data_IF_307905128309
#
_entry.id   IF_307905128309
#
_cell.length_a   1.000
_cell.length_b   1.000
_cell.length_c   1.000
_cell.angle_alpha   90.00
_cell.angle_beta   90.00
_cell.angle_gamma   90.00
#
_symmetry.space_group_name_H-M   'P 1'
#
loop_
_entity.id
_entity.type
_entity.pdbx_description
1 polymer ?
2 non-polymer ?
3 non-polymer ?
4 non-polymer ?
5 water ?
#
# COMPACT_ATOMS: atom_id res chain seq x y z
N UNK A 4 24.16 4.60 -20.51
CA UNK A 4 24.14 3.12 -20.70
C UNK A 4 22.96 2.47 -19.96
N UNK A 5 22.68 1.22 -20.31
CA UNK A 5 21.58 0.48 -19.72
C UNK A 5 21.84 0.21 -18.23
N UNK A 6 20.83 -0.31 -17.55
CA UNK A 6 20.88 -0.58 -16.12
C UNK A 6 20.07 -1.83 -15.81
N UNK A 7 20.59 -2.68 -14.93
CA UNK A 7 19.80 -3.73 -14.30
C UNK A 7 20.08 -3.70 -12.81
N UNK A 8 19.18 -4.30 -12.04
CA UNK A 8 19.29 -4.32 -10.59
C UNK A 8 19.38 -5.76 -10.10
N UNK A 9 20.05 -5.94 -8.96
CA UNK A 9 20.01 -7.18 -8.21
C UNK A 9 19.41 -6.86 -6.84
N UNK A 10 18.41 -7.63 -6.41
CA UNK A 10 17.78 -7.42 -5.11
C UNK A 10 18.00 -8.66 -4.24
N UNK A 11 18.65 -8.46 -3.10
CA UNK A 11 18.94 -9.55 -2.16
C UNK A 11 17.74 -9.76 -1.26
N UNK A 12 17.15 -10.96 -1.33
CA UNK A 12 15.85 -11.21 -0.70
C UNK A 12 15.67 -12.64 -0.18
N UNK A 13 16.77 -13.29 0.18
CA UNK A 13 16.77 -14.72 0.51
C UNK A 13 16.62 -15.03 2.00
N UNK A 14 16.63 -14.00 2.85
CA UNK A 14 16.72 -14.20 4.29
C UNK A 14 15.49 -14.79 4.96
N UNK A 15 15.72 -15.55 6.02
CA UNK A 15 14.65 -16.15 6.81
C UNK A 15 13.94 -15.12 7.70
N UNK A 16 14.68 -14.11 8.16
CA UNK A 16 14.12 -13.10 9.03
C UNK A 16 13.65 -13.70 10.35
N UNK A 17 14.55 -14.42 11.01
CA UNK A 17 14.25 -15.15 12.24
C UNK A 17 13.67 -14.27 13.35
N UNK A 18 14.18 -13.05 13.48
CA UNK A 18 13.79 -12.15 14.57
C UNK A 18 12.45 -11.43 14.32
N UNK A 19 11.81 -11.74 13.18
CA UNK A 19 10.42 -11.37 12.93
C UNK A 19 9.45 -12.37 13.58
N UNK A 20 9.96 -13.56 13.91
CA UNK A 20 9.18 -14.64 14.52
C UNK A 20 7.89 -14.90 13.73
N UNK A 21 8.10 -15.22 12.46
CA UNK A 21 7.05 -15.32 11.46
C UNK A 21 7.24 -16.53 10.58
N UNK A 22 6.14 -17.02 10.01
CA UNK A 22 6.19 -18.06 8.99
C UNK A 22 6.54 -17.47 7.61
N UNK A 23 6.45 -16.14 7.48
CA UNK A 23 6.89 -15.46 6.26
C UNK A 23 8.40 -15.28 6.24
N UNK A 24 8.99 -15.26 5.04
CA UNK A 24 10.40 -14.86 4.91
C UNK A 24 10.54 -13.35 5.14
N UNK A 25 11.77 -12.92 5.38
CA UNK A 25 12.05 -11.56 5.85
C UNK A 25 11.43 -10.43 5.02
N UNK A 26 11.52 -10.53 3.69
CA UNK A 26 11.19 -9.38 2.84
C UNK A 26 9.73 -9.28 2.43
N UNK A 27 8.88 -10.23 2.84
CA UNK A 27 7.46 -10.20 2.51
C UNK A 27 6.61 -9.39 3.50
N UNK A 28 7.18 -9.05 4.66
CA UNK A 28 6.50 -8.20 5.63
C UNK A 28 6.21 -6.84 4.99
N UNK A 29 5.04 -6.30 5.24
CA UNK A 29 4.57 -5.13 4.50
C UNK A 29 4.93 -3.80 5.15
N UNK A 30 5.18 -2.81 4.30
CA UNK A 30 5.20 -1.40 4.65
C UNK A 30 4.15 -0.73 3.77
N UNK A 31 3.22 -0.01 4.40
CA UNK A 31 2.16 0.69 3.68
C UNK A 31 1.37 -0.27 2.77
N UNK A 32 1.10 -1.47 3.29
CA UNK A 32 0.29 -2.47 2.61
C UNK A 32 1.00 -3.29 1.53
N UNK A 33 2.30 -3.05 1.37
CA UNK A 33 3.07 -3.61 0.26
C UNK A 33 4.33 -4.29 0.82
N UNK A 34 4.61 -5.53 0.44
CA UNK A 34 5.84 -6.20 0.89
C UNK A 34 7.08 -5.33 0.72
N UNK A 35 8.01 -5.37 1.67
CA UNK A 35 9.23 -4.56 1.60
C UNK A 35 9.92 -4.73 0.24
N UNK A 36 10.02 -5.97 -0.23
CA UNK A 36 10.71 -6.26 -1.48
C UNK A 36 9.99 -5.63 -2.68
N UNK A 37 8.67 -5.52 -2.61
CA UNK A 37 7.89 -4.88 -3.67
C UNK A 37 8.22 -3.39 -3.80
N UNK A 38 8.46 -2.71 -2.67
CA UNK A 38 8.92 -1.32 -2.71
C UNK A 38 10.23 -1.22 -3.50
N UNK A 39 11.15 -2.14 -3.26
CA UNK A 39 12.47 -2.10 -3.88
C UNK A 39 12.37 -2.44 -5.38
N UNK A 40 11.55 -3.43 -5.73
CA UNK A 40 11.29 -3.77 -7.13
C UNK A 40 10.76 -2.55 -7.87
N UNK A 41 9.76 -1.88 -7.29
CA UNK A 41 9.14 -0.72 -7.92
C UNK A 41 10.15 0.40 -8.14
N UNK A 42 11.00 0.64 -7.15
CA UNK A 42 12.02 1.66 -7.24
C UNK A 42 13.02 1.33 -8.35
N UNK A 43 13.42 0.07 -8.43
CA UNK A 43 14.32 -0.39 -9.47
C UNK A 43 13.71 -0.18 -10.86
N UNK A 44 12.40 -0.41 -10.98
CA UNK A 44 11.71 -0.25 -12.25
C UNK A 44 11.61 1.21 -12.68
N UNK A 45 11.30 2.10 -11.75
CA UNK A 45 11.18 3.53 -12.08
C UNK A 45 12.55 4.17 -12.33
N UNK A 46 13.61 3.50 -11.85
CA UNK A 46 14.98 3.91 -12.12
C UNK A 46 15.37 3.62 -13.57
N UNK A 47 14.64 2.71 -14.21
CA UNK A 47 14.86 2.34 -15.59
C UNK A 47 15.54 1.01 -15.78
N UNK A 48 15.42 0.11 -14.79
CA UNK A 48 16.08 -1.20 -14.85
C UNK A 48 15.48 -2.07 -15.95
N UNK A 49 16.34 -2.62 -16.80
CA UNK A 49 15.93 -3.51 -17.87
C UNK A 49 15.62 -4.90 -17.31
N UNK A 50 16.52 -5.42 -16.48
CA UNK A 50 16.30 -6.65 -15.74
C UNK A 50 16.36 -6.37 -14.24
N UNK A 51 15.58 -7.11 -13.47
CA UNK A 51 15.66 -7.09 -12.01
C UNK A 51 15.87 -8.51 -11.54
N UNK A 52 17.07 -8.82 -11.06
CA UNK A 52 17.40 -10.16 -10.60
C UNK A 52 17.10 -10.30 -9.12
N UNK A 53 16.08 -11.09 -8.79
CA UNK A 53 15.66 -11.29 -7.41
C UNK A 53 16.31 -12.54 -6.83
N UNK A 54 17.26 -12.34 -5.92
CA UNK A 54 17.91 -13.45 -5.22
C UNK A 54 16.99 -13.85 -4.07
N UNK A 55 16.41 -15.05 -4.16
CA UNK A 55 15.50 -15.54 -3.13
C UNK A 55 15.91 -16.93 -2.66
N UNK A 56 15.36 -17.35 -1.53
CA UNK A 56 15.71 -18.63 -0.95
C UNK A 56 14.69 -19.09 0.08
N UNK A 57 14.82 -18.58 1.30
CA UNK A 57 13.89 -18.93 2.37
C UNK A 57 12.47 -18.48 2.06
N UNK A 58 11.50 -19.31 2.43
CA UNK A 58 10.10 -19.06 2.13
C UNK A 58 9.86 -18.93 0.63
N UNK A 59 10.55 -19.73 -0.17
CA UNK A 59 10.52 -19.64 -1.61
C UNK A 59 9.12 -19.73 -2.22
N UNK A 60 8.31 -20.67 -1.75
CA UNK A 60 6.96 -20.85 -2.26
C UNK A 60 6.10 -19.63 -1.95
N UNK A 61 6.26 -19.06 -0.76
CA UNK A 61 5.53 -17.85 -0.38
C UNK A 61 5.97 -16.63 -1.21
N UNK A 62 7.27 -16.54 -1.52
CA UNK A 62 7.78 -15.47 -2.37
C UNK A 62 7.13 -15.55 -3.74
N UNK A 63 7.03 -16.76 -4.27
CA UNK A 63 6.50 -16.99 -5.61
C UNK A 63 5.00 -16.71 -5.72
N UNK A 64 4.25 -17.01 -4.68
CA UNK A 64 2.81 -16.75 -4.66
C UNK A 64 2.51 -15.27 -4.42
N UNK A 65 3.27 -14.64 -3.54
CA UNK A 65 3.04 -13.24 -3.16
C UNK A 65 3.55 -12.24 -4.20
N UNK A 66 4.50 -12.66 -5.03
CA UNK A 66 5.11 -11.77 -6.02
C UNK A 66 5.01 -12.36 -7.42
N UNK A 67 3.97 -13.14 -7.65
CA UNK A 67 3.81 -13.90 -8.90
C UNK A 67 3.83 -13.03 -10.14
N UNK A 68 3.25 -11.83 -10.07
CA UNK A 68 3.17 -10.94 -11.22
C UNK A 68 4.30 -9.93 -11.38
N UNK A 69 5.33 -10.04 -10.54
CA UNK A 69 6.45 -9.12 -10.62
C UNK A 69 7.38 -9.49 -11.76
N UNK A 70 7.82 -8.47 -12.50
CA UNK A 70 8.70 -8.67 -13.64
C UNK A 70 10.15 -8.73 -13.16
N UNK A 71 10.52 -9.91 -12.66
CA UNK A 71 11.85 -10.18 -12.14
C UNK A 71 12.38 -11.52 -12.66
N UNK A 72 13.70 -11.63 -12.67
CA UNK A 72 14.40 -12.88 -12.91
C UNK A 72 14.52 -13.61 -11.57
N UNK A 73 13.85 -14.75 -11.46
CA UNK A 73 13.85 -15.53 -10.22
C UNK A 73 15.12 -16.35 -10.08
N UNK A 74 16.01 -15.92 -9.19
CA UNK A 74 17.31 -16.55 -8.97
C UNK A 74 17.30 -17.25 -7.61
N UNK A 75 17.06 -18.56 -7.62
CA UNK A 75 16.92 -19.33 -6.40
C UNK A 75 18.28 -19.76 -5.84
N UNK A 76 18.67 -19.13 -4.74
CA UNK A 76 19.92 -19.43 -4.05
C UNK A 76 19.72 -20.59 -3.08
N UNK A 77 20.55 -21.63 -3.21
CA UNK A 77 20.45 -22.83 -2.37
C UNK A 77 21.07 -22.65 -0.99
N UNK A 78 22.10 -21.80 -0.88
CA UNK A 78 22.69 -21.50 0.42
C UNK A 78 23.22 -20.06 0.53
N UNK A 79 23.04 -19.47 1.70
CA UNK A 79 23.52 -18.14 2.00
C UNK A 79 24.96 -18.23 2.47
N UNK A 80 25.89 -17.78 1.62
CA UNK A 80 27.32 -17.79 1.93
C UNK A 80 27.92 -16.39 1.93
N UNK A 81 27.07 -15.37 1.96
CA UNK A 81 27.52 -13.99 1.98
C UNK A 81 26.96 -13.20 0.82
N UNK A 82 27.00 -11.87 0.93
CA UNK A 82 26.39 -11.00 -0.08
C UNK A 82 27.05 -11.10 -1.45
N UNK A 83 28.37 -11.29 -1.49
CA UNK A 83 29.07 -11.46 -2.77
C UNK A 83 28.62 -12.72 -3.48
N UNK A 84 28.39 -13.79 -2.73
CA UNK A 84 27.88 -15.04 -3.30
C UNK A 84 26.47 -14.84 -3.87
N UNK A 85 25.65 -14.07 -3.16
CA UNK A 85 24.27 -13.79 -3.60
C UNK A 85 24.25 -13.02 -4.91
N UNK A 86 25.05 -11.97 -5.00
CA UNK A 86 25.12 -11.17 -6.22
C UNK A 86 25.69 -12.01 -7.36
N UNK A 87 26.64 -12.89 -7.05
CA UNK A 87 27.27 -13.72 -8.07
C UNK A 87 26.29 -14.74 -8.68
N UNK A 88 25.21 -15.07 -7.96
CA UNK A 88 24.16 -15.94 -8.50
C UNK A 88 23.50 -15.34 -9.74
N UNK A 89 23.39 -14.01 -9.78
CA UNK A 89 22.83 -13.29 -10.92
C UNK A 89 23.87 -12.87 -11.96
N UNK A 90 25.16 -12.97 -11.60
CA UNK A 90 26.25 -12.46 -12.44
C UNK A 90 26.29 -12.98 -13.89
N UNK A 91 25.98 -14.26 -14.13
CA UNK A 91 25.95 -14.79 -15.50
C UNK A 91 25.00 -14.04 -16.45
N UNK A 92 24.00 -13.36 -15.90
CA UNK A 92 23.01 -12.64 -16.68
C UNK A 92 23.34 -11.15 -16.88
N UNK A 93 24.39 -10.66 -16.23
CA UNK A 93 24.82 -9.27 -16.39
C UNK A 93 25.36 -9.06 -17.81
N UNK A 94 24.90 -8.00 -18.47
CA UNK A 94 25.53 -7.54 -19.69
C UNK A 94 26.82 -6.82 -19.32
N UNK A 95 27.87 -7.04 -20.11
CA UNK A 95 29.17 -6.46 -19.82
C UNK A 95 29.12 -4.93 -19.72
N UNK A 96 28.34 -4.29 -20.58
CA UNK A 96 28.32 -2.84 -20.68
C UNK A 96 27.01 -2.18 -20.22
N UNK A 97 26.32 -2.83 -19.28
CA UNK A 97 25.25 -2.18 -18.53
C UNK A 97 25.75 -1.95 -17.10
N UNK A 98 25.18 -0.95 -16.44
CA UNK A 98 25.41 -0.76 -15.01
C UNK A 98 24.55 -1.73 -14.21
N UNK A 99 25.04 -2.10 -13.04
CA UNK A 99 24.31 -2.96 -12.12
C UNK A 99 24.27 -2.29 -10.75
N UNK A 100 23.07 -2.12 -10.20
CA UNK A 100 22.90 -1.59 -8.85
C UNK A 100 22.47 -2.73 -7.94
N UNK A 101 23.11 -2.84 -6.77
CA UNK A 101 22.80 -3.88 -5.80
C UNK A 101 21.96 -3.25 -4.69
N UNK A 102 20.78 -3.83 -4.46
CA UNK A 102 19.83 -3.35 -3.47
C UNK A 102 19.42 -4.47 -2.53
N UNK A 103 18.88 -4.11 -1.38
CA UNK A 103 18.48 -5.08 -0.37
C UNK A 103 16.98 -5.05 -0.17
N UNK A 104 16.37 -6.22 -0.19
CA UNK A 104 14.92 -6.36 -0.10
C UNK A 104 14.33 -6.01 1.25
N UNK A 105 15.18 -5.95 2.28
CA UNK A 105 14.78 -5.53 3.62
C UNK A 105 15.12 -4.06 3.92
N UNK A 106 15.42 -3.29 2.88
CA UNK A 106 15.65 -1.85 2.99
C UNK A 106 14.79 -1.12 1.96
N UNK A 107 13.50 -0.99 2.27
CA UNK A 107 12.49 -0.56 1.27
C UNK A 107 12.39 0.94 1.01
N UNK A 108 13.01 1.76 1.84
CA UNK A 108 12.85 3.22 1.74
C UNK A 108 13.83 3.92 0.78
N UNK A 109 14.78 3.17 0.22
CA UNK A 109 15.73 3.77 -0.72
C UNK A 109 14.99 4.43 -1.88
N UNK A 110 15.35 5.67 -2.19
CA UNK A 110 14.64 6.47 -3.21
C UNK A 110 15.33 6.41 -4.56
N UNK A 111 14.52 6.57 -5.60
CA UNK A 111 14.99 6.69 -6.98
C UNK A 111 15.97 7.85 -7.13
N UNK A 112 15.72 8.93 -6.41
CA UNK A 112 16.52 10.15 -6.53
C UNK A 112 17.95 9.93 -6.03
N UNK A 113 18.09 9.25 -4.90
CA UNK A 113 19.41 8.93 -4.35
C UNK A 113 20.16 7.95 -5.25
N UNK A 114 19.44 6.97 -5.80
CA UNK A 114 20.04 5.95 -6.65
C UNK A 114 20.44 6.52 -8.02
N UNK A 115 19.74 7.56 -8.46
CA UNK A 115 20.09 8.26 -9.70
C UNK A 115 21.41 9.01 -9.52
N UNK A 116 21.57 9.65 -8.36
CA UNK A 116 22.83 10.34 -8.02
C UNK A 116 23.99 9.34 -7.91
N UNK A 117 23.69 8.16 -7.39
CA UNK A 117 24.69 7.10 -7.21
C UNK A 117 25.21 6.61 -8.57
N UNK A 118 24.27 6.34 -9.48
CA UNK A 118 24.61 5.84 -10.81
C UNK A 118 25.41 6.88 -11.60
N UNK A 119 25.03 8.15 -11.46
CA UNK A 119 25.68 9.25 -12.19
C UNK A 119 27.11 9.50 -11.73
N UNK A 120 27.37 9.23 -10.46
CA UNK A 120 28.69 9.45 -9.86
C UNK A 120 29.69 8.34 -10.19
N UNK A 121 29.20 7.22 -10.70
CA UNK A 121 30.05 6.05 -11.00
C UNK A 121 31.04 6.38 -12.12
N UNK A 122 32.34 6.30 -11.84
CA UNK A 122 33.36 6.51 -12.86
C UNK A 122 33.52 5.28 -13.73
N UNK A 123 33.99 5.45 -14.97
CA UNK A 123 34.15 4.32 -15.89
C UNK A 123 35.07 3.25 -15.29
N UNK A 124 34.66 1.99 -15.42
CA UNK A 124 35.36 0.83 -14.86
C UNK A 124 35.53 0.85 -13.34
N UNK A 125 34.74 1.69 -12.66
CA UNK A 125 34.85 1.89 -11.23
C UNK A 125 33.56 1.56 -10.51
N UNK A 126 33.48 1.98 -9.24
CA UNK A 126 32.31 1.74 -8.40
C UNK A 126 31.80 3.04 -7.79
N UNK A 127 30.49 3.19 -7.69
CA UNK A 127 29.87 4.23 -6.88
C UNK A 127 29.29 3.54 -5.65
N UNK A 128 29.72 3.98 -4.46
CA UNK A 128 29.31 3.37 -3.21
C UNK A 128 28.41 4.32 -2.43
N UNK A 129 27.24 3.84 -2.04
CA UNK A 129 26.33 4.62 -1.20
C UNK A 129 26.78 4.55 0.25
N UNK A 130 27.02 5.71 0.86
CA UNK A 130 27.41 5.81 2.25
C UNK A 130 26.37 6.59 3.04
N UNK A 131 26.52 6.59 4.36
CA UNK A 131 25.62 7.33 5.24
C UNK A 131 26.34 7.78 6.50
N UNK A 132 26.07 9.02 6.94
CA UNK A 132 26.65 9.56 8.16
C UNK A 132 25.76 9.21 9.36
N UNK A 133 26.35 8.53 10.34
CA UNK A 133 25.68 8.21 11.59
C UNK A 133 26.34 8.96 12.73
N UNK A 134 25.56 9.33 13.75
CA UNK A 134 26.12 9.99 14.93
C UNK A 134 26.91 8.99 15.77
N UNK A 135 26.38 7.77 15.88
CA UNK A 135 27.10 6.66 16.48
C UNK A 135 27.36 5.57 15.43
N UNK A 136 28.52 5.63 14.78
CA UNK A 136 28.86 4.67 13.72
C UNK A 136 29.48 3.36 14.23
N UNK A 137 29.30 3.04 15.51
CA UNK A 137 29.91 1.85 16.10
C UNK A 137 29.33 0.57 15.50
N UNK A 138 30.22 -0.30 15.01
CA UNK A 138 29.84 -1.58 14.42
C UNK A 138 29.91 -1.63 12.90
N UNK A 139 29.91 -0.46 12.26
CA UNK A 139 29.86 -0.34 10.81
C UNK A 139 31.22 0.02 10.23
N UNK A 140 31.44 -0.36 8.97
CA UNK A 140 32.68 -0.07 8.27
C UNK A 140 32.84 1.40 7.93
N UNK A 141 33.95 1.99 8.35
CA UNK A 141 34.21 3.42 8.14
C UNK A 141 34.75 3.66 6.74
N UNK A 142 34.31 4.74 6.11
CA UNK A 142 34.78 5.13 4.79
C UNK A 142 36.04 5.97 4.92
N UNK A 143 37.12 5.50 4.30
CA UNK A 143 38.39 6.21 4.29
C UNK A 143 38.55 6.86 2.93
N UNK A 144 38.68 8.19 2.92
CA UNK A 144 38.82 8.95 1.69
C UNK A 144 40.21 9.57 1.61
N UNK A 145 40.98 9.16 0.60
CA UNK A 145 42.25 9.81 0.27
C UNK A 145 42.01 10.65 -0.99
N UNK A 146 42.25 11.95 -0.87
CA UNK A 146 41.68 12.95 -1.77
C UNK A 146 40.16 13.10 -2.04
N UNK A 147 39.63 12.29 -2.96
CA UNK A 147 38.19 12.24 -3.20
C UNK A 147 37.65 10.87 -3.57
N UNK A 148 38.41 9.81 -3.26
CA UNK A 148 38.00 8.43 -3.56
C UNK A 148 38.08 7.53 -2.35
N UNK A 149 37.22 6.53 -2.30
CA UNK A 149 37.22 5.53 -1.24
C UNK A 149 38.34 4.52 -1.46
N UNK A 150 39.38 4.62 -0.64
CA UNK A 150 40.53 3.70 -0.71
C UNK A 150 40.37 2.49 0.21
N UNK A 151 39.47 2.57 1.20
CA UNK A 151 39.25 1.46 2.11
C UNK A 151 37.94 1.59 2.91
N UNK A 152 37.42 0.43 3.32
CA UNK A 152 36.33 0.35 4.28
C UNK A 152 36.88 -0.40 5.48
N UNK A 153 37.19 0.34 6.54
CA UNK A 153 37.81 -0.23 7.73
C UNK A 153 36.74 -0.61 8.75
N UNK A 154 36.63 -1.89 9.06
CA UNK A 154 35.63 -2.39 10.00
C UNK A 154 35.95 -1.92 11.42
N UNK A 155 34.97 -2.07 12.31
CA UNK A 155 35.07 -1.61 13.71
C UNK A 155 36.34 -2.05 14.41
N UNK A 156 36.64 -3.36 14.39
CA UNK A 156 37.73 -3.91 15.21
C UNK A 156 39.13 -3.70 14.62
N UNK A 157 39.20 -3.26 13.37
CA UNK A 157 40.47 -2.93 12.71
C UNK A 157 40.85 -1.45 12.85
N UNK A 158 39.84 -0.59 13.05
CA UNK A 158 40.06 0.85 13.03
C UNK A 158 40.90 1.33 14.20
N UNK A 159 41.80 2.27 13.93
CA UNK A 159 42.55 2.96 14.98
C UNK A 159 41.68 4.04 15.63
N UNK A 160 42.22 4.78 16.60
CA UNK A 160 41.45 5.73 17.38
C UNK A 160 40.74 6.81 16.54
N UNK A 161 41.48 7.44 15.63
CA UNK A 161 40.93 8.54 14.82
C UNK A 161 39.95 8.04 13.75
N UNK A 162 40.11 6.80 13.32
CA UNK A 162 39.23 6.21 12.30
C UNK A 162 37.86 5.87 12.87
N UNK A 163 37.81 5.56 14.16
CA UNK A 163 36.54 5.29 14.83
C UNK A 163 35.66 6.54 14.95
N UNK A 164 36.29 7.72 14.91
CA UNK A 164 35.56 8.98 14.92
C UNK A 164 34.95 9.36 13.58
N UNK A 165 35.33 8.66 12.50
CA UNK A 165 34.71 8.86 11.19
C UNK A 165 33.24 8.44 11.27
N UNK A 166 32.35 9.33 10.83
CA UNK A 166 30.91 9.12 10.91
C UNK A 166 30.35 8.45 9.65
N UNK A 167 31.01 8.67 8.52
CA UNK A 167 30.57 8.09 7.25
C UNK A 167 30.82 6.60 7.25
N UNK A 168 29.80 5.81 6.91
CA UNK A 168 29.90 4.35 6.92
C UNK A 168 29.34 3.72 5.64
N UNK A 169 29.66 2.44 5.46
CA UNK A 169 29.26 1.68 4.28
C UNK A 169 27.84 1.16 4.45
N UNK A 170 27.04 1.27 3.39
CA UNK A 170 25.67 0.72 3.38
C UNK A 170 25.58 -0.61 2.64
N UNK A 171 26.56 -0.92 1.80
CA UNK A 171 26.53 -2.14 1.00
C UNK A 171 25.87 -1.96 -0.35
N UNK A 172 25.20 -0.83 -0.56
CA UNK A 172 24.56 -0.51 -1.84
C UNK A 172 25.61 0.10 -2.75
N UNK A 173 25.71 -0.41 -3.98
CA UNK A 173 26.73 0.04 -4.91
C UNK A 173 26.34 -0.16 -6.38
N UNK A 174 27.03 0.56 -7.26
CA UNK A 174 26.84 0.46 -8.69
C UNK A 174 28.18 0.25 -9.38
N UNK A 175 28.23 -0.71 -10.30
CA UNK A 175 29.38 -0.92 -11.17
C UNK A 175 28.92 -1.59 -12.46
N UNK A 176 29.76 -1.59 -13.49
CA UNK A 176 29.39 -2.22 -14.76
C UNK A 176 29.42 -3.74 -14.64
N UNK A 177 28.69 -4.42 -15.51
CA UNK A 177 28.50 -5.86 -15.41
C UNK A 177 29.79 -6.65 -15.55
N UNK A 178 30.67 -6.22 -16.44
CA UNK A 178 31.94 -6.91 -16.65
C UNK A 178 32.84 -6.81 -15.40
N UNK A 179 32.81 -5.65 -14.76
CA UNK A 179 33.59 -5.42 -13.54
C UNK A 179 33.07 -6.30 -12.41
N UNK A 180 31.74 -6.43 -12.32
CA UNK A 180 31.13 -7.29 -11.30
C UNK A 180 31.56 -8.75 -11.50
N UNK A 181 31.48 -9.23 -12.73
CA UNK A 181 31.87 -10.61 -13.03
C UNK A 181 33.33 -10.89 -12.64
N UNK A 182 34.19 -9.93 -12.96
CA UNK A 182 35.63 -10.04 -12.69
C UNK A 182 35.92 -10.09 -11.19
N UNK A 183 35.40 -9.12 -10.45
CA UNK A 183 35.72 -8.95 -9.04
C UNK A 183 35.02 -9.96 -8.13
N UNK A 184 33.79 -10.33 -8.45
CA UNK A 184 33.07 -11.32 -7.65
C UNK A 184 33.80 -12.66 -7.62
N UNK A 185 34.43 -13.03 -8.74
CA UNK A 185 35.20 -14.26 -8.84
C UNK A 185 36.49 -14.23 -7.98
N UNK A 186 36.91 -13.04 -7.58
CA UNK A 186 38.11 -12.86 -6.76
C UNK A 186 37.81 -12.59 -5.27
N UNK A 187 36.54 -12.57 -4.89
CA UNK A 187 36.20 -12.43 -3.48
C UNK A 187 36.42 -13.77 -2.76
N UNK A 188 37.11 -13.70 -1.62
CA UNK A 188 37.33 -14.86 -0.78
C UNK A 188 36.49 -14.80 0.49
N UNK A 189 36.69 -15.77 1.37
CA UNK A 189 35.92 -15.86 2.60
C UNK A 189 36.81 -15.98 3.84
N UNK A 190 38.04 -15.47 3.75
CA UNK A 190 38.98 -15.52 4.85
C UNK A 190 38.72 -14.39 5.85
N UNK A 191 37.73 -14.60 6.69
CA UNK A 191 37.35 -13.67 7.75
C UNK A 191 36.64 -14.42 8.87
N UNK A 192 36.34 -13.74 9.97
CA UNK A 192 35.80 -14.41 11.17
C UNK A 192 34.46 -15.10 10.93
N UNK A 193 33.69 -14.61 9.96
CA UNK A 193 32.37 -15.14 9.66
C UNK A 193 32.41 -16.24 8.59
N UNK A 194 33.51 -16.33 7.86
CA UNK A 194 33.66 -17.31 6.80
C UNK A 194 32.75 -17.05 5.61
N UNK A 195 32.46 -15.77 5.36
CA UNK A 195 31.52 -15.37 4.31
C UNK A 195 32.19 -14.57 3.20
N UNK A 196 31.61 -14.65 2.01
CA UNK A 196 32.04 -13.86 0.86
C UNK A 196 31.28 -12.54 0.87
N UNK A 197 31.97 -11.46 1.24
CA UNK A 197 31.36 -10.15 1.42
C UNK A 197 31.46 -9.33 0.14
N UNK A 198 30.35 -8.74 -0.27
CA UNK A 198 30.32 -7.81 -1.40
C UNK A 198 31.19 -6.57 -1.11
N UNK A 199 31.33 -6.24 0.16
CA UNK A 199 32.17 -5.13 0.62
C UNK A 199 33.59 -5.18 0.05
N UNK A 200 34.12 -6.38 -0.11
CA UNK A 200 35.49 -6.59 -0.61
C UNK A 200 35.74 -6.10 -2.04
N UNK A 201 34.67 -5.82 -2.79
CA UNK A 201 34.81 -5.26 -4.14
C UNK A 201 35.52 -3.91 -4.15
N UNK A 202 35.41 -3.15 -3.06
CA UNK A 202 36.08 -1.85 -2.94
C UNK A 202 37.60 -2.06 -2.90
N UNK A 203 38.04 -3.04 -2.13
CA UNK A 203 39.46 -3.39 -2.06
C UNK A 203 39.97 -3.89 -3.42
N UNK A 204 39.19 -4.74 -4.07
CA UNK A 204 39.56 -5.31 -5.37
C UNK A 204 39.60 -4.26 -6.47
N UNK A 205 38.73 -3.26 -6.39
CA UNK A 205 38.72 -2.18 -7.37
C UNK A 205 39.98 -1.34 -7.23
N UNK A 206 40.35 -1.04 -5.99
CA UNK A 206 41.58 -0.30 -5.71
C UNK A 206 42.84 -1.09 -6.09
N UNK A 207 42.77 -2.41 -6.05
CA UNK A 207 43.84 -3.28 -6.52
C UNK A 207 44.08 -3.14 -8.02
N UNK A 208 43.00 -2.90 -8.75
CA UNK A 208 43.02 -2.76 -10.21
C UNK A 208 43.21 -1.33 -10.69
N UNK A 209 43.55 -0.43 -9.76
CA UNK A 209 43.65 1.00 -10.04
C UNK A 209 42.37 1.55 -10.69
N UNK A 210 41.24 1.11 -10.16
CA UNK A 210 39.92 1.62 -10.53
C UNK A 210 39.38 2.48 -9.39
N UNK A 211 38.66 3.53 -9.76
CA UNK A 211 38.20 4.54 -8.82
C UNK A 211 36.91 4.11 -8.14
N UNK A 212 36.83 4.32 -6.82
CA UNK A 212 35.60 4.16 -6.06
C UNK A 212 35.19 5.53 -5.52
N UNK A 213 34.00 6.00 -5.88
CA UNK A 213 33.50 7.30 -5.46
C UNK A 213 32.37 7.12 -4.46
N UNK A 214 32.37 7.90 -3.39
CA UNK A 214 31.32 7.86 -2.38
C UNK A 214 30.22 8.87 -2.70
N UNK A 215 28.97 8.43 -2.56
CA UNK A 215 27.80 9.28 -2.67
C UNK A 215 27.02 9.16 -1.37
N UNK A 216 26.85 10.27 -0.66
CA UNK A 216 26.19 10.27 0.64
C UNK A 216 24.67 10.25 0.46
N UNK A 217 23.99 9.46 1.27
CA UNK A 217 22.53 9.42 1.28
C UNK A 217 22.03 10.65 2.02
N UNK A 218 20.89 11.17 1.57
CA UNK A 218 20.36 12.43 2.12
C UNK A 218 19.76 12.18 3.50
N UNK A 219 18.94 11.13 3.58
CA UNK A 219 18.28 10.73 4.82
C UNK A 219 18.88 9.42 5.33
N UNK A 220 19.08 9.32 6.64
CA UNK A 220 19.60 8.11 7.26
C UNK A 220 18.58 6.98 7.15
N UNK A 221 17.30 7.30 7.32
CA UNK A 221 16.22 6.32 7.27
C UNK A 221 16.07 5.68 5.89
N UNK A 222 16.51 6.41 4.87
CA UNK A 222 16.49 5.94 3.48
C UNK A 222 17.16 4.58 3.30
N UNK A 223 18.31 4.39 3.94
CA UNK A 223 19.10 3.17 3.81
C UNK A 223 18.89 2.20 4.98
N UNK A 224 17.97 2.55 5.87
CA UNK A 224 17.66 1.74 7.04
C UNK A 224 16.93 0.45 6.67
N UNK A 225 17.38 -0.67 7.24
CA UNK A 225 16.75 -1.95 7.04
C UNK A 225 15.86 -2.32 8.21
N UNK A 226 15.21 -3.47 8.12
CA UNK A 226 14.40 -3.99 9.21
C UNK A 226 14.71 -5.47 9.44
N UNK A 227 15.27 -5.77 10.61
CA UNK A 227 15.58 -7.13 11.04
C UNK A 227 14.49 -7.70 11.96
N UNK A 228 13.68 -6.81 12.52
CA UNK A 228 12.56 -7.22 13.36
C UNK A 228 11.38 -6.24 13.17
N UNK A 229 10.27 -6.51 13.84
CA UNK A 229 9.05 -5.75 13.59
C UNK A 229 9.06 -4.37 14.26
N UNK A 230 9.88 -4.20 15.29
CA UNK A 230 10.08 -2.89 15.90
C UNK A 230 10.75 -1.94 14.91
N UNK A 231 11.79 -2.43 14.24
CA UNK A 231 12.48 -1.64 13.21
C UNK A 231 11.56 -1.40 12.03
N UNK A 232 10.73 -2.39 11.70
CA UNK A 232 9.80 -2.26 10.60
C UNK A 232 8.76 -1.17 10.88
N UNK A 233 8.27 -1.13 12.12
CA UNK A 233 7.33 -0.11 12.56
C UNK A 233 7.91 1.29 12.43
N UNK A 234 9.21 1.43 12.70
CA UNK A 234 9.90 2.71 12.55
C UNK A 234 9.96 3.13 11.08
N UNK A 235 10.20 2.18 10.19
CA UNK A 235 10.19 2.45 8.76
C UNK A 235 8.80 2.84 8.30
N UNK A 236 7.78 2.18 8.82
CA UNK A 236 6.38 2.46 8.47
C UNK A 236 6.04 3.91 8.81
N UNK A 237 6.43 4.34 10.00
CA UNK A 237 6.06 5.66 10.49
C UNK A 237 6.79 6.75 9.71
N UNK A 238 8.07 6.51 9.41
CA UNK A 238 8.84 7.41 8.55
C UNK A 238 8.19 7.54 7.18
N UNK A 239 7.80 6.40 6.61
CA UNK A 239 7.20 6.36 5.29
C UNK A 239 5.86 7.10 5.25
N UNK A 240 5.03 6.87 6.26
CA UNK A 240 3.71 7.50 6.33
C UNK A 240 3.85 9.00 6.52
N UNK A 241 4.85 9.41 7.29
CA UNK A 241 5.09 10.84 7.52
C UNK A 241 5.56 11.55 6.26
N UNK A 242 6.38 10.86 5.46
CA UNK A 242 6.84 11.39 4.19
C UNK A 242 5.69 11.53 3.21
N UNK A 243 4.81 10.52 3.18
CA UNK A 243 3.65 10.54 2.29
C UNK A 243 2.69 11.66 2.67
N UNK A 244 2.44 11.80 3.96
CA UNK A 244 1.53 12.83 4.47
C UNK A 244 2.09 14.22 4.18
N UNK A 245 3.40 14.38 4.35
CA UNK A 245 4.06 15.67 4.12
C UNK A 245 3.99 16.08 2.65
N UNK A 246 4.12 15.09 1.76
CA UNK A 246 3.98 15.32 0.32
C UNK A 246 2.58 15.81 -0.02
N UNK A 247 1.57 15.19 0.58
CA UNK A 247 0.18 15.52 0.32
C UNK A 247 -0.16 16.91 0.86
N UNK A 248 0.35 17.23 2.05
CA UNK A 248 0.17 18.55 2.65
C UNK A 248 0.74 19.66 1.76
N UNK A 249 1.94 19.44 1.22
CA UNK A 249 2.57 20.43 0.35
C UNK A 249 1.85 20.54 -1.01
N UNK A 250 1.14 19.49 -1.40
CA UNK A 250 0.29 19.50 -2.61
C UNK A 250 -1.07 20.17 -2.39
N UNK A 251 -1.39 20.49 -1.13
CA UNK A 251 -2.59 21.24 -0.81
C UNK A 251 -3.71 20.44 -0.16
N UNK A 252 -3.42 19.21 0.26
CA UNK A 252 -4.39 18.42 1.01
C UNK A 252 -4.31 18.80 2.48
N UNK A 253 -5.42 19.21 3.09
CA UNK A 253 -5.47 19.47 4.52
C UNK A 253 -5.58 18.16 5.29
N UNK A 254 -4.49 17.72 5.89
CA UNK A 254 -4.51 16.57 6.77
C UNK A 254 -4.37 17.10 8.19
N UNK A 255 -5.45 16.98 8.97
CA UNK A 255 -5.53 17.57 10.32
C UNK A 255 -4.34 17.18 11.19
N UNK A 256 -4.02 15.89 11.20
CA UNK A 256 -2.86 15.36 11.90
C UNK A 256 -2.13 14.34 11.02
N UNK A 257 -0.99 14.70 10.45
CA UNK A 257 -0.22 13.78 9.59
C UNK A 257 0.33 12.55 10.33
N UNK A 258 0.42 12.61 11.66
CA UNK A 258 0.82 11.46 12.47
C UNK A 258 -0.32 10.45 12.67
N UNK A 259 -1.55 10.86 12.33
CA UNK A 259 -2.70 9.98 12.37
C UNK A 259 -3.36 9.89 11.02
N UNK A 260 -2.55 9.55 10.03
CA UNK A 260 -3.02 9.38 8.66
C UNK A 260 -2.22 8.23 8.07
N UNK A 261 -2.91 7.35 7.33
CA UNK A 261 -2.26 6.21 6.69
C UNK A 261 -2.68 6.07 5.25
N UNK A 262 -1.70 6.04 4.35
CA UNK A 262 -1.92 5.75 2.95
C UNK A 262 -1.20 4.45 2.61
N UNK A 263 -1.97 3.49 2.10
CA UNK A 263 -1.48 2.16 1.75
C UNK A 263 -1.89 1.88 0.32
N UNK A 264 -1.29 2.64 -0.59
CA UNK A 264 -1.61 2.60 -2.01
C UNK A 264 -1.35 3.95 -2.66
N UNK A 265 -2.27 4.40 -3.49
CA UNK A 265 -2.13 5.70 -4.17
C UNK A 265 -3.35 6.59 -3.93
N UNK A 266 -3.12 7.89 -3.87
CA UNK A 266 -4.17 8.88 -3.69
C UNK A 266 -4.05 9.97 -4.75
N UNK A 267 -5.05 10.07 -5.62
CA UNK A 267 -5.19 11.24 -6.50
C UNK A 267 -6.21 12.14 -5.81
N UNK A 268 -5.94 13.44 -5.80
CA UNK A 268 -6.77 14.39 -5.09
C UNK A 268 -6.97 15.67 -5.89
N UNK A 269 -8.10 16.33 -5.65
CA UNK A 269 -8.34 17.66 -6.17
C UNK A 269 -7.84 18.70 -5.17
N UNK A 270 -8.39 19.90 -5.27
CA UNK A 270 -8.05 21.00 -4.37
C UNK A 270 -9.03 21.08 -3.21
N UNK A 271 -8.56 21.63 -2.10
CA UNK A 271 -9.39 21.88 -0.90
C UNK A 271 -10.00 20.62 -0.30
N UNK A 272 -9.27 19.51 -0.41
CA UNK A 272 -9.64 18.26 0.24
C UNK A 272 -9.25 18.36 1.71
N UNK A 273 -10.12 17.91 2.61
CA UNK A 273 -9.86 17.91 4.04
C UNK A 273 -10.01 16.49 4.57
N UNK A 274 -8.99 16.02 5.28
CA UNK A 274 -8.98 14.67 5.83
C UNK A 274 -8.71 14.77 7.33
N UNK A 275 -9.70 14.37 8.12
CA UNK A 275 -9.62 14.44 9.57
C UNK A 275 -8.75 13.30 10.11
N UNK A 276 -8.57 13.29 11.42
CA UNK A 276 -7.65 12.36 12.06
C UNK A 276 -8.13 10.90 11.98
N UNK A 277 -7.16 9.99 11.92
CA UNK A 277 -7.41 8.54 11.90
C UNK A 277 -8.20 8.08 10.67
N UNK A 278 -7.74 8.50 9.51
CA UNK A 278 -8.28 8.00 8.25
C UNK A 278 -7.24 7.08 7.60
N UNK A 279 -7.73 6.00 7.01
CA UNK A 279 -6.88 5.05 6.28
C UNK A 279 -7.35 5.02 4.83
N UNK A 280 -6.41 5.25 3.92
CA UNK A 280 -6.64 5.20 2.48
C UNK A 280 -5.88 3.99 1.96
N UNK A 281 -6.59 3.07 1.30
CA UNK A 281 -6.00 1.81 0.84
C UNK A 281 -6.30 1.58 -0.64
N UNK A 282 -5.40 0.89 -1.32
CA UNK A 282 -5.54 0.65 -2.74
C UNK A 282 -5.47 1.95 -3.53
N UNK A 283 -6.22 2.01 -4.63
CA UNK A 283 -6.25 3.19 -5.49
C UNK A 283 -7.48 4.04 -5.17
N UNK A 284 -7.25 5.22 -4.60
CA UNK A 284 -8.33 6.12 -4.22
C UNK A 284 -8.19 7.45 -4.96
N UNK A 285 -9.32 7.92 -5.49
CA UNK A 285 -9.39 9.21 -6.16
C UNK A 285 -10.42 10.08 -5.44
N UNK A 286 -10.01 11.27 -5.03
CA UNK A 286 -10.91 12.23 -4.39
C UNK A 286 -10.99 13.50 -5.23
N UNK A 287 -12.21 14.01 -5.43
CA UNK A 287 -12.42 15.23 -6.19
C UNK A 287 -12.14 16.47 -5.37
N UNK A 288 -12.43 17.63 -5.94
CA UNK A 288 -12.30 18.90 -5.24
C UNK A 288 -13.26 18.99 -4.06
N UNK A 289 -12.78 19.56 -2.95
CA UNK A 289 -13.60 19.90 -1.80
C UNK A 289 -14.25 18.68 -1.12
N UNK A 290 -13.62 17.52 -1.25
CA UNK A 290 -14.06 16.34 -0.52
C UNK A 290 -13.60 16.49 0.93
N UNK A 291 -14.51 16.20 1.85
CA UNK A 291 -14.22 16.21 3.28
C UNK A 291 -14.42 14.80 3.82
N UNK A 292 -13.40 14.27 4.50
CA UNK A 292 -13.47 12.95 5.11
C UNK A 292 -13.36 13.11 6.62
N UNK A 293 -14.37 12.62 7.33
CA UNK A 293 -14.43 12.73 8.77
C UNK A 293 -13.55 11.70 9.45
N UNK A 294 -13.47 11.81 10.77
CA UNK A 294 -12.55 10.99 11.54
C UNK A 294 -12.94 9.52 11.48
N UNK A 295 -11.95 8.65 11.46
CA UNK A 295 -12.18 7.22 11.55
C UNK A 295 -12.51 6.50 10.26
N UNK A 296 -12.55 7.20 9.14
CA UNK A 296 -13.00 6.59 7.89
C UNK A 296 -11.93 5.69 7.27
N UNK A 297 -12.39 4.66 6.58
CA UNK A 297 -11.52 3.76 5.82
C UNK A 297 -12.05 3.73 4.39
N UNK A 298 -11.18 4.10 3.44
CA UNK A 298 -11.53 4.12 2.03
C UNK A 298 -10.56 3.21 1.30
N UNK A 299 -11.07 2.15 0.67
CA UNK A 299 -10.24 1.21 -0.08
C UNK A 299 -10.79 1.07 -1.51
N UNK A 300 -9.98 1.45 -2.50
CA UNK A 300 -10.36 1.33 -3.90
C UNK A 300 -11.69 2.02 -4.19
N UNK A 301 -11.70 3.33 -4.00
CA UNK A 301 -12.91 4.12 -4.21
C UNK A 301 -12.64 5.35 -5.08
N UNK A 302 -13.68 5.80 -5.76
CA UNK A 302 -13.66 7.08 -6.47
C UNK A 302 -14.75 7.94 -5.85
N UNK A 303 -14.37 9.14 -5.41
CA UNK A 303 -15.27 10.08 -4.74
C UNK A 303 -15.29 11.37 -5.53
N UNK A 304 -16.48 11.82 -5.90
CA UNK A 304 -16.65 13.00 -6.73
C UNK A 304 -16.49 14.31 -5.96
N UNK A 305 -16.55 15.41 -6.68
CA UNK A 305 -16.42 16.74 -6.09
C UNK A 305 -17.49 16.97 -5.02
N UNK A 306 -17.10 17.67 -3.95
CA UNK A 306 -18.05 18.19 -2.95
C UNK A 306 -18.77 17.12 -2.14
N UNK A 307 -18.20 15.93 -2.07
CA UNK A 307 -18.75 14.86 -1.24
C UNK A 307 -18.24 15.03 0.19
N UNK A 308 -19.13 14.88 1.16
CA UNK A 308 -18.72 14.78 2.55
C UNK A 308 -18.97 13.37 3.04
N UNK A 309 -17.91 12.73 3.55
CA UNK A 309 -18.01 11.45 4.23
C UNK A 309 -17.85 11.73 5.71
N UNK A 310 -18.90 11.44 6.48
CA UNK A 310 -18.94 11.73 7.91
C UNK A 310 -18.27 10.60 8.69
N UNK A 311 -17.96 10.82 9.96
CA UNK A 311 -17.12 9.88 10.72
C UNK A 311 -17.52 8.40 10.72
N UNK A 312 -16.51 7.53 10.82
CA UNK A 312 -16.69 6.10 11.00
C UNK A 312 -17.51 5.48 9.86
N UNK A 313 -17.16 5.87 8.64
CA UNK A 313 -17.69 5.24 7.45
C UNK A 313 -16.60 4.39 6.80
N UNK A 314 -16.98 3.22 6.31
CA UNK A 314 -16.06 2.26 5.69
C UNK A 314 -16.55 1.96 4.28
N UNK A 315 -15.72 2.26 3.29
CA UNK A 315 -16.08 2.16 1.88
C UNK A 315 -15.04 1.31 1.16
N UNK A 316 -15.50 0.37 0.33
CA UNK A 316 -14.60 -0.45 -0.49
C UNK A 316 -15.16 -0.70 -1.87
N UNK A 317 -14.31 -0.58 -2.89
CA UNK A 317 -14.67 -0.91 -4.27
C UNK A 317 -15.97 -0.22 -4.67
N UNK A 318 -16.04 1.08 -4.39
CA UNK A 318 -17.27 1.84 -4.55
C UNK A 318 -17.02 3.15 -5.29
N UNK A 319 -18.08 3.69 -5.88
CA UNK A 319 -18.03 4.98 -6.56
C UNK A 319 -19.11 5.87 -5.94
N UNK A 320 -18.78 7.13 -5.73
CA UNK A 320 -19.69 8.09 -5.12
C UNK A 320 -19.70 9.37 -5.95
N UNK A 321 -20.89 9.78 -6.39
CA UNK A 321 -21.04 10.92 -7.28
C UNK A 321 -20.95 12.24 -6.56
N UNK A 322 -20.88 13.33 -7.32
CA UNK A 322 -20.66 14.66 -6.74
C UNK A 322 -21.80 15.09 -5.82
N UNK A 323 -21.43 15.80 -4.75
CA UNK A 323 -22.38 16.39 -3.80
C UNK A 323 -23.13 15.36 -2.94
N UNK A 324 -22.69 14.10 -2.98
CA UNK A 324 -23.28 13.07 -2.12
C UNK A 324 -22.87 13.31 -0.67
N UNK A 325 -23.66 12.75 0.24
CA UNK A 325 -23.39 12.81 1.67
C UNK A 325 -23.46 11.39 2.21
N UNK A 326 -22.36 10.92 2.81
CA UNK A 326 -22.26 9.57 3.35
C UNK A 326 -21.91 9.65 4.82
N UNK A 327 -22.48 8.75 5.63
CA UNK A 327 -22.12 8.66 7.03
C UNK A 327 -22.96 9.54 7.94
N UNK A 328 -22.67 9.52 9.24
CA UNK A 328 -21.63 8.66 9.83
C UNK A 328 -22.08 7.21 9.95
N UNK A 329 -21.17 6.30 10.25
CA UNK A 329 -21.49 4.88 10.43
C UNK A 329 -22.13 4.26 9.18
N UNK A 330 -21.67 4.66 8.00
CA UNK A 330 -22.15 4.08 6.76
C UNK A 330 -21.16 3.04 6.27
N UNK A 331 -21.66 2.00 5.62
CA UNK A 331 -20.80 0.99 5.05
C UNK A 331 -21.14 0.74 3.59
N UNK A 332 -20.18 1.01 2.71
CA UNK A 332 -20.30 0.68 1.31
C UNK A 332 -19.38 -0.50 1.03
N UNK A 333 -19.99 -1.58 0.57
CA UNK A 333 -19.28 -2.80 0.23
C UNK A 333 -19.07 -2.83 -1.28
N UNK A 334 -18.21 -3.72 -1.78
CA UNK A 334 -17.88 -3.74 -3.20
C UNK A 334 -19.10 -3.71 -4.14
N UNK A 335 -19.00 -2.91 -5.19
CA UNK A 335 -20.06 -2.73 -6.16
C UNK A 335 -21.09 -1.67 -5.81
N UNK A 336 -20.89 -0.94 -4.71
CA UNK A 336 -21.77 0.17 -4.37
C UNK A 336 -21.46 1.33 -5.31
N UNK A 337 -22.50 1.81 -6.00
CA UNK A 337 -22.37 2.93 -6.93
C UNK A 337 -23.45 3.96 -6.62
N UNK A 338 -23.06 5.04 -5.96
CA UNK A 338 -23.98 6.09 -5.56
C UNK A 338 -23.86 7.24 -6.55
N UNK A 339 -25.00 7.71 -7.03
CA UNK A 339 -25.04 8.80 -7.99
C UNK A 339 -24.85 10.13 -7.27
N UNK A 340 -24.83 11.20 -8.04
CA UNK A 340 -24.73 12.55 -7.49
C UNK A 340 -25.88 12.86 -6.54
N UNK A 341 -25.60 13.66 -5.52
CA UNK A 341 -26.61 14.19 -4.60
C UNK A 341 -27.40 13.11 -3.85
N UNK A 342 -26.79 11.94 -3.67
CA UNK A 342 -27.40 10.87 -2.86
C UNK A 342 -27.08 11.09 -1.39
N UNK A 343 -27.80 10.36 -0.54
CA UNK A 343 -27.66 10.45 0.91
C UNK A 343 -27.67 9.04 1.47
N UNK A 344 -26.62 8.67 2.19
CA UNK A 344 -26.55 7.38 2.88
C UNK A 344 -26.17 7.68 4.33
N UNK A 345 -26.93 7.13 5.27
CA UNK A 345 -26.87 7.53 6.67
C UNK A 345 -26.39 6.45 7.61
N UNK A 346 -26.63 6.64 8.89
CA UNK A 346 -26.04 5.77 9.92
C UNK A 346 -26.63 4.37 9.95
N UNK A 347 -25.75 3.40 10.16
CA UNK A 347 -26.12 2.00 10.26
C UNK A 347 -26.81 1.53 8.97
N UNK A 348 -26.26 1.98 7.84
CA UNK A 348 -26.74 1.56 6.53
C UNK A 348 -25.61 0.82 5.82
N UNK A 349 -25.96 -0.29 5.19
CA UNK A 349 -25.03 -1.14 4.46
C UNK A 349 -25.53 -1.26 3.03
N UNK A 350 -24.68 -0.93 2.06
CA UNK A 350 -25.03 -1.03 0.65
C UNK A 350 -24.00 -1.91 -0.04
N UNK A 351 -24.46 -2.98 -0.69
CA UNK A 351 -23.60 -3.97 -1.32
C UNK A 351 -24.05 -4.20 -2.77
N UNK A 352 -23.11 -4.12 -3.71
CA UNK A 352 -23.37 -4.44 -5.11
C UNK A 352 -24.72 -3.89 -5.57
N UNK A 353 -24.87 -2.56 -5.43
CA UNK A 353 -26.11 -1.89 -5.79
C UNK A 353 -25.83 -0.53 -6.38
N UNK A 354 -26.69 -0.10 -7.30
CA UNK A 354 -26.64 1.26 -7.81
C UNK A 354 -27.79 2.06 -7.19
N UNK A 355 -27.49 3.30 -6.82
CA UNK A 355 -28.47 4.20 -6.21
C UNK A 355 -28.46 5.51 -7.00
N UNK A 356 -29.64 5.88 -7.52
CA UNK A 356 -29.75 6.98 -8.46
C UNK A 356 -29.78 8.35 -7.82
N UNK A 357 -29.67 9.37 -8.66
CA UNK A 357 -29.49 10.75 -8.24
C UNK A 357 -30.55 11.20 -7.25
N UNK A 358 -30.14 11.79 -6.14
CA UNK A 358 -31.06 12.39 -5.19
C UNK A 358 -31.70 11.44 -4.19
N UNK A 359 -31.48 10.14 -4.37
CA UNK A 359 -32.11 9.14 -3.49
C UNK A 359 -31.48 9.15 -2.11
N UNK A 360 -32.26 8.79 -1.10
CA UNK A 360 -31.78 8.74 0.27
C UNK A 360 -32.05 7.39 0.91
N UNK A 361 -31.06 6.93 1.67
CA UNK A 361 -31.11 5.67 2.42
C UNK A 361 -30.43 5.99 3.77
N UNK A 362 -31.19 6.53 4.71
CA UNK A 362 -30.61 7.24 5.86
C UNK A 362 -30.57 6.53 7.22
N UNK A 363 -31.19 5.35 7.36
CA UNK A 363 -31.13 4.64 8.66
C UNK A 363 -31.34 3.13 8.60
N UNK A 364 -30.46 2.40 9.27
CA UNK A 364 -30.74 1.04 9.73
C UNK A 364 -31.26 0.13 8.61
N UNK A 365 -30.54 0.12 7.50
CA UNK A 365 -31.01 -0.47 6.26
C UNK A 365 -29.92 -1.32 5.59
N UNK A 366 -30.33 -2.42 4.98
CA UNK A 366 -29.47 -3.20 4.10
C UNK A 366 -30.05 -3.19 2.69
N UNK A 367 -29.25 -2.71 1.73
CA UNK A 367 -29.58 -2.78 0.31
C UNK A 367 -28.48 -3.58 -0.38
N UNK A 368 -28.87 -4.71 -0.96
CA UNK A 368 -27.92 -5.61 -1.62
C UNK A 368 -28.45 -6.05 -2.96
N UNK A 369 -27.54 -6.17 -3.93
CA UNK A 369 -27.90 -6.69 -5.27
C UNK A 369 -29.10 -5.96 -5.85
N UNK A 370 -29.09 -4.64 -5.76
CA UNK A 370 -30.24 -3.82 -6.11
C UNK A 370 -29.90 -2.72 -7.11
N UNK A 371 -30.89 -2.31 -7.87
CA UNK A 371 -30.85 -1.09 -8.66
C UNK A 371 -31.94 -0.19 -8.09
N UNK A 372 -31.57 1.03 -7.69
CA UNK A 372 -32.52 2.00 -7.18
C UNK A 372 -32.40 3.25 -8.04
N UNK A 373 -33.54 3.80 -8.46
CA UNK A 373 -33.56 4.92 -9.37
C UNK A 373 -33.31 6.26 -8.68
N UNK A 374 -33.68 7.33 -9.37
CA UNK A 374 -33.48 8.69 -8.88
C UNK A 374 -34.62 9.13 -7.96
N UNK A 375 -34.27 9.96 -6.97
CA UNK A 375 -35.24 10.59 -6.08
C UNK A 375 -36.16 9.61 -5.35
N UNK A 376 -35.58 8.50 -4.92
CA UNK A 376 -36.28 7.52 -4.09
C UNK A 376 -36.05 7.84 -2.62
N UNK A 377 -36.98 7.39 -1.80
CA UNK A 377 -36.93 7.54 -0.35
C UNK A 377 -36.99 6.14 0.26
N UNK A 378 -35.84 5.62 0.66
CA UNK A 378 -35.75 4.29 1.27
C UNK A 378 -35.78 4.46 2.79
N UNK A 379 -36.88 4.05 3.39
CA UNK A 379 -37.15 4.31 4.79
C UNK A 379 -36.24 3.55 5.73
N UNK A 380 -36.21 4.00 6.97
CA UNK A 380 -35.47 3.33 8.03
C UNK A 380 -35.93 1.88 8.17
N UNK A 381 -34.98 0.97 8.37
CA UNK A 381 -35.32 -0.42 8.62
C UNK A 381 -35.63 -1.27 7.40
N UNK A 382 -35.50 -0.69 6.20
CA UNK A 382 -35.76 -1.43 4.97
C UNK A 382 -34.65 -2.45 4.74
N UNK A 383 -35.01 -3.65 4.32
CA UNK A 383 -34.06 -4.72 4.07
C UNK A 383 -34.40 -5.43 2.76
N UNK A 384 -33.41 -5.57 1.89
CA UNK A 384 -33.53 -6.47 0.74
C UNK A 384 -33.08 -7.86 1.18
N UNK A 385 -33.87 -8.87 0.82
CA UNK A 385 -33.57 -10.25 1.21
C UNK A 385 -33.96 -11.22 0.11
N UNK A 386 -33.67 -12.50 0.36
CA UNK A 386 -33.93 -13.56 -0.60
C UNK A 386 -34.69 -14.70 0.05
N UNK A 387 -35.28 -15.55 -0.79
CA UNK A 387 -35.82 -16.81 -0.34
C UNK A 387 -34.68 -17.74 0.04
N UNK A 388 -34.99 -18.76 0.82
CA UNK A 388 -34.05 -19.80 1.14
C UNK A 388 -33.92 -20.74 -0.07
N UNK A 389 -33.06 -20.37 -0.99
CA UNK A 389 -32.89 -21.08 -2.25
C UNK A 389 -31.43 -21.35 -2.53
N UNK A 390 -31.05 -21.25 -3.80
CA UNK A 390 -29.64 -21.35 -4.20
C UNK A 390 -29.02 -19.96 -4.32
N UNK A 391 -28.79 -19.48 -5.55
CA UNK A 391 -28.23 -18.14 -5.75
C UNK A 391 -29.21 -17.07 -5.31
N UNK A 392 -28.68 -15.88 -5.08
CA UNK A 392 -29.50 -14.73 -4.70
C UNK A 392 -29.83 -13.92 -5.94
N UNK A 393 -30.78 -13.00 -5.80
CA UNK A 393 -31.39 -12.33 -6.94
C UNK A 393 -31.54 -10.83 -6.71
N UNK A 394 -32.02 -10.12 -7.72
CA UNK A 394 -31.95 -8.66 -7.75
C UNK A 394 -33.28 -7.99 -7.39
N UNK A 395 -33.18 -6.86 -6.72
CA UNK A 395 -34.32 -5.98 -6.44
C UNK A 395 -34.15 -4.77 -7.33
N UNK A 396 -35.15 -4.48 -8.16
CA UNK A 396 -35.12 -3.34 -9.07
C UNK A 396 -36.19 -2.34 -8.65
N UNK A 397 -35.75 -1.15 -8.24
CA UNK A 397 -36.63 -0.06 -7.86
C UNK A 397 -36.44 1.08 -8.85
N UNK A 398 -37.54 1.62 -9.37
CA UNK A 398 -37.50 2.68 -10.35
C UNK A 398 -37.25 4.03 -9.74
N UNK A 399 -37.67 5.08 -10.45
CA UNK A 399 -37.51 6.47 -10.00
C UNK A 399 -38.70 6.90 -9.15
N UNK A 400 -38.46 7.83 -8.23
CA UNK A 400 -39.52 8.47 -7.44
C UNK A 400 -40.37 7.48 -6.66
N UNK A 401 -39.72 6.46 -6.09
CA UNK A 401 -40.40 5.46 -5.27
C UNK A 401 -40.21 5.78 -3.80
N UNK A 402 -41.28 5.63 -3.03
CA UNK A 402 -41.24 5.74 -1.58
C UNK A 402 -41.37 4.34 -1.00
N UNK A 403 -40.38 3.91 -0.22
CA UNK A 403 -40.46 2.64 0.49
C UNK A 403 -40.54 2.92 1.99
N UNK A 404 -41.69 2.59 2.57
CA UNK A 404 -41.98 2.86 3.96
C UNK A 404 -41.09 2.07 4.89
N UNK A 405 -40.92 2.59 6.10
CA UNK A 405 -39.99 2.03 7.07
C UNK A 405 -40.26 0.57 7.43
N UNK A 406 -39.18 -0.18 7.67
CA UNK A 406 -39.26 -1.56 8.13
C UNK A 406 -39.97 -2.48 7.13
N UNK A 407 -39.79 -2.19 5.85
CA UNK A 407 -40.31 -3.01 4.77
C UNK A 407 -39.22 -3.97 4.29
N UNK A 408 -39.60 -5.22 4.04
CA UNK A 408 -38.69 -6.17 3.41
C UNK A 408 -39.02 -6.26 1.93
N UNK A 409 -37.99 -6.14 1.10
CA UNK A 409 -38.11 -6.32 -0.34
C UNK A 409 -37.51 -7.68 -0.67
N UNK A 410 -38.33 -8.60 -1.14
CA UNK A 410 -37.94 -9.99 -1.33
C UNK A 410 -37.63 -10.25 -2.81
N UNK A 411 -36.34 -10.34 -3.12
CA UNK A 411 -35.88 -10.55 -4.50
C UNK A 411 -36.19 -11.97 -4.96
N UNK A 412 -36.37 -12.19 -6.27
CA UNK A 412 -36.38 -11.12 -7.29
C UNK A 412 -37.71 -10.37 -7.31
N UNK A 413 -37.63 -9.04 -7.34
CA UNK A 413 -38.84 -8.22 -7.38
C UNK A 413 -38.54 -6.88 -8.05
N UNK A 414 -39.57 -6.31 -8.67
CA UNK A 414 -39.47 -5.06 -9.39
C UNK A 414 -40.52 -4.09 -8.86
N UNK A 415 -40.10 -2.87 -8.54
CA UNK A 415 -41.00 -1.81 -8.10
C UNK A 415 -40.87 -0.68 -9.12
N UNK A 416 -41.96 -0.37 -9.82
CA UNK A 416 -41.91 0.56 -10.95
C UNK A 416 -41.94 2.01 -10.48
N UNK A 417 -41.74 2.94 -11.42
CA UNK A 417 -41.65 4.37 -11.12
C UNK A 417 -42.87 4.87 -10.35
N UNK A 418 -42.63 5.73 -9.36
CA UNK A 418 -43.71 6.43 -8.69
C UNK A 418 -44.52 5.62 -7.70
N UNK A 419 -44.10 4.38 -7.44
CA UNK A 419 -44.81 3.52 -6.51
C UNK A 419 -44.61 3.99 -5.07
N UNK A 420 -45.57 3.65 -4.21
CA UNK A 420 -45.55 4.00 -2.80
C UNK A 420 -45.84 2.76 -1.96
N UNK A 421 -44.96 2.47 -1.01
CA UNK A 421 -45.10 1.28 -0.17
C UNK A 421 -45.19 1.71 1.29
N UNK A 422 -46.23 1.23 1.97
CA UNK A 422 -46.43 1.56 3.37
C UNK A 422 -45.40 0.90 4.26
N UNK A 423 -45.24 1.44 5.46
CA UNK A 423 -44.35 0.85 6.46
C UNK A 423 -44.81 -0.55 6.86
N UNK A 424 -43.83 -1.41 7.18
CA UNK A 424 -44.10 -2.73 7.71
C UNK A 424 -44.57 -3.73 6.69
N UNK A 425 -44.31 -3.46 5.41
CA UNK A 425 -44.80 -4.30 4.32
C UNK A 425 -43.77 -5.36 3.96
N UNK A 426 -44.25 -6.50 3.47
CA UNK A 426 -43.42 -7.55 2.89
C UNK A 426 -43.75 -7.59 1.40
N UNK A 427 -42.81 -7.13 0.58
CA UNK A 427 -43.01 -7.05 -0.87
C UNK A 427 -42.41 -8.27 -1.54
N UNK A 428 -43.26 -9.14 -2.07
CA UNK A 428 -42.80 -10.31 -2.84
C UNK A 428 -43.22 -10.25 -4.31
N UNK A 429 -44.32 -9.55 -4.59
CA UNK A 429 -44.84 -9.43 -5.95
C UNK A 429 -44.45 -8.07 -6.53
N UNK A 430 -44.27 -8.02 -7.85
CA UNK A 430 -43.91 -6.77 -8.53
C UNK A 430 -44.96 -5.71 -8.24
N UNK A 431 -44.50 -4.47 -8.09
CA UNK A 431 -45.34 -3.30 -7.85
C UNK A 431 -45.34 -2.45 -9.11
N UNK A 432 -46.52 -2.07 -9.58
CA UNK A 432 -46.66 -1.33 -10.82
C UNK A 432 -46.46 0.16 -10.66
N UNK A 433 -46.46 0.86 -11.79
CA UNK A 433 -46.27 2.30 -11.81
C UNK A 433 -47.42 2.98 -11.08
N UNK A 434 -47.09 3.91 -10.18
CA UNK A 434 -48.07 4.61 -9.37
C UNK A 434 -48.98 3.67 -8.57
N UNK A 435 -48.46 2.53 -8.14
CA UNK A 435 -49.22 1.62 -7.29
C UNK A 435 -48.85 1.89 -5.83
N UNK A 436 -49.87 2.10 -5.01
CA UNK A 436 -49.71 2.23 -3.57
C UNK A 436 -50.01 0.87 -2.94
N UNK A 437 -49.08 0.35 -2.15
CA UNK A 437 -49.25 -0.93 -1.47
C UNK A 437 -49.17 -0.67 0.03
N UNK A 438 -50.24 -0.96 0.76
CA UNK A 438 -50.25 -0.79 2.21
C UNK A 438 -50.67 -2.08 2.89
N UNK A 439 -50.02 -2.40 3.99
CA UNK A 439 -50.33 -3.62 4.73
C UNK A 439 -51.55 -3.41 5.59
N UNK A 440 -52.51 -4.33 5.49
CA UNK A 440 -53.67 -4.36 6.37
C UNK A 440 -53.33 -5.21 7.58
N UNK A 441 -53.15 -4.55 8.73
CA UNK A 441 -52.82 -5.24 9.97
C UNK A 441 -54.10 -5.58 10.73
N UNK A 442 -54.05 -6.70 11.45
CA UNK A 442 -55.07 -7.06 12.41
C UNK A 442 -54.44 -6.86 13.79
N UNK A 443 -55.12 -6.11 14.64
CA UNK A 443 -54.66 -5.88 16.01
C UNK A 443 -55.76 -6.21 17.01
N UNK A 444 -55.35 -6.72 18.17
CA UNK A 444 -56.25 -6.88 19.31
C UNK A 444 -55.92 -5.78 20.32
N UNK A 445 -56.96 -5.11 20.80
CA UNK A 445 -56.81 -4.01 21.75
C UNK A 445 -57.47 -4.42 23.06
N UNK A 446 -56.68 -4.44 24.13
CA UNK A 446 -57.16 -4.82 25.45
C UNK A 446 -57.07 -3.63 26.38
N UNK A 447 -58.22 -3.11 26.80
CA UNK A 447 -58.27 -1.97 27.70
C UNK A 447 -58.06 -2.43 29.14
N UNK A 448 -57.51 -1.55 29.96
CA UNK A 448 -57.32 -1.82 31.37
C UNK A 448 -56.22 -2.82 31.65
N UNK A 449 -55.26 -2.92 30.74
CA UNK A 449 -54.07 -3.73 30.95
C UNK A 449 -53.06 -2.97 31.81
N UNK A 450 -52.99 -3.33 33.08
CA UNK A 450 -52.11 -2.66 34.04
C UNK A 450 -50.72 -3.29 34.05
N UNK A 451 -49.72 -2.50 33.65
CA UNK A 451 -48.32 -2.88 33.80
C UNK A 451 -47.94 -2.78 35.28
N UNK A 452 -46.94 -3.55 35.71
CA UNK A 452 -46.41 -3.45 37.07
C UNK A 452 -46.32 -2.01 37.59
N UNK A 453 -46.43 -1.89 38.91
CA UNK A 453 -46.63 -0.59 39.55
C UNK A 453 -45.68 -0.39 40.73
X LIG B 1 43.09 0.85 8.20
X LIG B 1 43.87 1.33 7.11
X LIG B 1 43.96 0.12 9.22
X LIG B 1 44.61 1.04 10.10
X LIG B 1 45.02 0.41 11.33
X LIG B 1 46.14 1.17 12.04
X LIG B 1 46.36 2.44 11.45
X LIG C 1 14.26 -12.77 -17.00
X LIG C 1 15.17 -11.69 -16.85
X LIG C 1 12.89 -12.39 -16.45
X LIG C 1 12.48 -11.15 -17.03
X LIG C 1 11.27 -10.66 -16.46
X LIG C 1 10.95 -9.29 -17.03
X LIG C 1 11.66 -8.28 -16.32
X LIG D 1 24.82 -1.81 6.72
X LIG D 1 24.13 -2.97 7.17
X LIG D 1 23.85 -0.64 6.63
X LIG D 1 24.39 0.50 7.29
X LIG D 1 23.50 1.62 7.27
X LIG D 1 22.38 1.43 8.28
X LIG D 1 21.93 2.69 8.76
X LIG E 1 -41.10 -14.31 2.05
X LIG E 1 -42.25 -14.70 2.78
X LIG E 1 -39.86 -14.54 2.91
X LIG E 1 -38.71 -14.93 2.16
X LIG E 1 -37.81 -15.77 2.90
X LIG E 1 -38.28 -17.21 2.81
X LIG E 1 -37.24 -18.12 3.17
X LIG F 1 -39.50 12.39 -0.63
X LIG F 1 -39.41 13.48 0.34
X LIG F 1 -40.20 11.26 -0.02
X LIG F 1 -38.14 11.98 -1.02
X LIG F 1 -40.23 12.85 -1.81
X LIG G 1 -34.97 10.77 6.45
X LIG G 1 -34.80 9.52 5.72
X LIG G 1 -36.02 11.56 5.82
X LIG G 1 -33.72 11.53 6.43
X LIG G 1 -35.32 10.48 7.84
X LIG H 1 -16.91 -7.81 1.54
X LIG H 1 -16.86 -8.71 2.69
X LIG H 1 -17.88 -8.32 0.57
X LIG H 1 -15.60 -7.73 0.90
X LIG H 1 -17.31 -6.48 1.98
X LIG I 1 21.13 -21.04 5.14
X LIG I 1 20.76 -19.64 5.20
X LIG I 1 22.21 -21.29 6.09
X LIG I 1 21.59 -21.38 3.79
X LIG I 1 19.99 -21.89 5.48
X LIG J 1 12.33 -22.12 5.18
X LIG J 1 12.43 -22.17 3.74
X LIG J 1 12.41 -20.74 5.65
X LIG J 1 13.43 -22.89 5.77
X LIG J 1 11.06 -22.69 5.62
X LIG K 1 -36.98 -4.20 11.52
X LIG L 1 -40.56 -5.57 10.93
#
# INVERSE_FOLDING_TARGET
MTKKALSAVILAAGKGTRMYSDLPKVLHTIAGKPMVKHVIDTAHQLGSENIHLIYGHGGDLMRTHLANEQVNWVLQTEQLGTAHAVQQAAPFFKDNENIVVLYGDAPLITKETLEKLIEAKPENGIALLTVNLDNPTGYGRIIRENGNVVAIVEQKDANAEQLNIKEVNTGVMVSDGASFKKWLARVGNNNAQGEYYLTDLIALANQDNCQVVAVQATDVMEVEGANNRLQLAALERYFQNKQASKLLLEGVMIYDPARFDLRGTLEHGKDVEIDVNVIIEGNVKLGDRVKIGTGCVLKNVVIGNDVEIKPYSVLEDSIVGEKAAIGPFSRLRPGAELAAETHVGNFVEIKKSTVGKGSKVNHLTYVGDSEIGSNCNIGAGVITCNYDGANKFKTIIGDDVFVGSDTQLVAPVKVANGATIGAGTTITRDVGENELVITRVAQRHIQGWQRPIKKK
PEG C1 O1 C2 O2 C3 C4 O4
PEG C1 O1 C2 O2 C3 C4 O4
PEG C1 O1 C2 O2 C3 C4 O4
PEG C1 O1 C2 O2 C3 C4 O4
SO4 S O1 O2 O3 O4
SO4 S O1 O2 O3 O4
SO4 S O1 O2 O3 O4
SO4 S O1 O2 O3 O4
SO4 S O1 O2 O3 O4
CO CO
CO CO
#
